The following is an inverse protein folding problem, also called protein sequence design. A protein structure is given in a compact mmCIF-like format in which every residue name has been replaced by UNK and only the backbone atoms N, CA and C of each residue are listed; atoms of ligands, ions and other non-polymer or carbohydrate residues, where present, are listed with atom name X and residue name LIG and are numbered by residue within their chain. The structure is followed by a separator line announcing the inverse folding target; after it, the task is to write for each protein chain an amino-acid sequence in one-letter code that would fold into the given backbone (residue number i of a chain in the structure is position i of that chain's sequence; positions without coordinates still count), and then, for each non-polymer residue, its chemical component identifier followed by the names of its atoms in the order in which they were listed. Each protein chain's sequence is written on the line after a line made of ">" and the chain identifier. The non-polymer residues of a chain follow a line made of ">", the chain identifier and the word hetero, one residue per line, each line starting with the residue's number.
data_IF_701705476611
#
_entry.id   IF_701705476611
#
_cell.length_a   1.000
_cell.length_b   1.000
_cell.length_c   1.000
_cell.angle_alpha   90.00
_cell.angle_beta   90.00
_cell.angle_gamma   90.00
#
_symmetry.space_group_name_H-M   'P 1'
#
loop_
_entity.id
_entity.type
_entity.pdbx_description
1 polymer ?
#
# COMPACT_ATOMS: atom_id res chain seq x y z
N UNK A 1 15.27 -7.00 12.61
CA UNK A 1 14.52 -6.34 11.78
C UNK A 1 15.25 -6.77 10.90
N UNK A 2 14.41 -7.16 9.89
CA UNK A 2 15.12 -7.60 8.45
C UNK A 2 14.47 -6.22 7.69
N UNK A 3 16.33 -5.23 6.91
CA UNK A 3 15.47 -4.37 6.53
C UNK A 3 15.11 -4.41 4.74
N UNK A 4 15.88 -5.53 4.27
CA UNK A 4 15.53 -6.27 2.82
C UNK A 4 14.46 -6.52 3.01
N UNK A 5 14.00 -7.47 3.52
CA UNK A 5 12.16 -7.97 4.15
C UNK A 5 11.54 -6.76 3.83
N UNK A 6 11.65 -5.58 4.21
CA UNK A 6 10.76 -4.72 4.79
C UNK A 6 11.10 -3.77 3.20
N UNK A 7 11.92 -3.55 2.73
CA UNK A 7 12.38 -2.98 1.36
C UNK A 7 11.53 -3.54 0.19
N UNK A 8 12.06 -5.13 -0.15
CA UNK A 8 11.38 -5.92 -0.94
C UNK A 8 10.19 -5.97 -0.97
N UNK A 9 9.43 -5.97 0.08
CA UNK A 9 7.89 -6.45 0.82
C UNK A 9 7.00 -4.91 0.35
N UNK A 10 7.60 -4.05 0.93
CA UNK A 10 7.09 -2.61 0.94
C UNK A 10 6.76 -2.42 -0.59
N UNK A 11 7.96 -2.76 -1.63
CA UNK A 11 8.53 -1.48 -3.16
C UNK A 11 7.43 -2.81 -3.46
N UNK A 12 7.51 -3.73 -3.84
CA UNK A 12 6.60 -5.35 -4.54
C UNK A 12 5.13 -5.04 -4.54
N UNK A 13 4.96 -5.22 -2.99
CA UNK A 13 3.38 -4.82 -2.46
C UNK A 13 2.87 -3.85 -2.88
N UNK A 14 3.71 -2.63 -3.13
CA UNK A 14 2.60 -1.03 -3.69
C UNK A 14 2.96 -0.64 -5.00
N UNK A 15 3.75 -1.83 -6.00
CA UNK A 15 3.60 -1.85 -7.30
C UNK A 15 2.40 -2.25 -7.46
N UNK A 16 2.04 -3.74 -6.98
CA UNK A 16 0.81 -4.55 -7.28
C UNK A 16 -0.31 -3.88 -7.26
N UNK A 17 -0.75 -3.31 -5.54
CA UNK A 17 -1.89 -2.62 -5.39
C UNK A 17 -1.64 -1.24 -6.88
N UNK A 18 -0.58 -0.33 -6.68
CA UNK A 18 -0.67 0.58 -7.36
C UNK A 18 -1.37 0.56 -9.36
N UNK A 19 -0.83 -1.16 -9.74
CA UNK A 19 -1.18 -1.22 -10.88
C UNK A 19 -2.56 -1.96 -10.60
N UNK A 20 -2.69 -2.77 -9.40
CA UNK A 20 -4.20 -3.03 -10.06
C UNK A 20 -5.33 -2.02 -9.64
N UNK A 21 -5.16 -0.83 -8.76
CA UNK A 21 -5.74 0.54 -8.74
C UNK A 21 -5.88 1.21 -10.14
N UNK A 22 -5.14 1.74 -10.49
CA UNK A 22 -5.14 2.26 -11.76
C UNK A 22 -5.75 1.33 -13.01
N UNK A 23 -5.23 -0.06 -12.81
CA UNK A 23 -6.33 -0.84 -13.74
C UNK A 23 -7.83 -0.50 -13.35
N UNK A 24 -8.36 -1.36 -12.82
CA UNK A 24 -9.78 -1.05 -11.88
C UNK A 24 -9.90 0.63 -12.13
N UNK A 25 -9.48 1.24 -12.20
CA UNK A 25 -10.06 2.95 -11.95
C UNK A 25 -10.11 3.35 -13.76
N UNK A 26 -9.27 2.36 -14.41
CA UNK A 26 -9.22 2.94 -15.74
C UNK A 26 -10.35 2.36 -16.60
N UNK A 27 -11.21 1.51 -15.99
CA UNK A 27 -12.03 0.38 -16.58
C UNK A 27 -13.50 0.65 -15.67
N UNK A 28 -13.35 1.29 -14.58
CA UNK A 28 -15.20 0.99 -14.11
C UNK A 28 -15.49 2.02 -14.21
N UNK A 29 -17.33 2.62 -14.38
CA UNK A 29 -17.96 3.84 -15.06
C UNK A 29 -17.76 4.60 -13.79
N UNK A 30 -17.15 6.10 -14.17
CA UNK A 30 -17.12 7.17 -13.37
C UNK A 30 -15.40 6.92 -13.14
N UNK A 31 -14.75 5.75 -12.97
CA UNK A 31 -13.41 5.96 -12.80
C UNK A 31 -12.45 7.35 -12.81
N UNK A 32 -11.63 7.11 -12.19
CA UNK A 32 -10.59 8.48 -11.93
C UNK A 32 -9.80 7.96 -12.96
N UNK A 33 -9.71 7.33 -14.06
CA UNK A 33 -8.84 6.94 -15.34
C UNK A 33 -7.40 6.22 -15.08
N UNK A 34 -7.06 5.54 -15.61
CA UNK A 34 -5.40 5.13 -15.64
C UNK A 34 -4.44 5.80 -14.61
N UNK A 35 -4.53 6.71 -14.36
CA UNK A 35 -3.56 7.47 -14.03
C UNK A 35 -3.70 8.15 -12.15
N UNK A 36 -5.46 8.32 -12.18
CA UNK A 36 -6.38 8.75 -10.95
C UNK A 36 -5.60 8.47 -9.86
N UNK A 37 -5.61 7.55 -9.14
CA UNK A 37 -4.99 6.80 -8.01
C UNK A 37 -3.79 7.51 -8.19
N UNK A 38 -2.68 7.26 -8.64
CA UNK A 38 -1.20 7.96 -8.16
C UNK A 38 -1.67 9.67 -8.45
N UNK A 39 -2.16 10.45 -8.92
CA UNK A 39 -2.08 11.78 -9.59
C UNK A 39 -3.13 12.01 -7.56
N UNK A 40 -4.21 11.22 -7.73
CA UNK A 40 -5.37 11.39 -6.43
C UNK A 40 -3.98 11.56 -5.25
N UNK A 41 -3.24 10.49 -5.34
CA UNK A 41 -2.04 11.00 -3.89
C UNK A 41 -1.24 12.10 -3.86
N UNK A 42 -0.65 12.62 -5.52
CA UNK A 42 0.07 13.67 -5.31
C UNK A 42 -0.58 14.90 -5.39
N UNK A 43 -1.98 14.79 -5.47
CA UNK A 43 -2.79 16.55 -4.83
C UNK A 43 -2.35 16.87 -3.71
N UNK A 44 -1.89 15.87 -2.96
CA UNK A 44 -1.68 16.58 -1.48
C UNK A 44 -0.79 17.18 -1.40
N UNK A 45 0.32 17.47 -3.01
CA UNK A 45 1.46 19.02 -3.10
C UNK A 45 0.67 19.74 -3.85
N UNK A 46 -0.19 18.96 -4.97
CA UNK A 46 -0.35 19.96 -5.84
C UNK A 46 -1.67 20.12 -6.09
N UNK A 47 -1.92 20.60 -5.24
CA UNK A 47 -3.11 21.32 -4.33
C UNK A 47 -4.41 21.80 -5.90
N UNK A 48 -4.14 22.32 -6.41
CA UNK A 48 -4.94 22.56 -7.98
C UNK A 48 -5.85 21.60 -8.10
N UNK A 49 -5.68 20.21 -8.26
CA UNK A 49 -6.11 19.20 -8.70
C UNK A 49 -7.30 18.41 -7.44
N UNK A 50 -7.08 19.30 -6.12
CA UNK A 50 -8.14 18.87 -5.39
C UNK A 50 -9.65 19.00 -5.84
N UNK A 51 -9.91 20.08 -6.49
CA UNK A 51 -11.53 19.66 -6.91
C UNK A 51 -11.65 19.30 -8.24
N UNK A 52 -10.99 18.29 -8.78
CA UNK A 52 -11.40 17.56 -10.15
C UNK A 52 -11.98 16.78 -9.35
N UNK A 53 -12.83 17.15 -10.63
CA UNK A 53 -13.78 15.58 -11.45
C UNK A 53 -12.96 14.18 -12.07
N UNK A 54 -13.75 13.09 -11.55
CA UNK A 54 -13.20 12.17 -12.59
C UNK A 54 -13.64 12.16 -13.81
N UNK A 55 -12.98 11.89 -14.92
CA UNK A 55 -11.72 11.28 -14.68
C UNK A 55 -10.68 12.14 -14.28
N UNK A 56 -9.63 12.34 -13.54
CA UNK A 56 -8.97 12.95 -12.82
C UNK A 56 -8.30 13.94 -14.14
N UNK A 57 -7.84 14.89 -14.50
CA UNK A 57 -6.92 15.42 -15.31
C UNK A 57 -5.35 15.33 -15.22
N UNK A 58 -4.87 15.08 -15.90
CA UNK A 58 -3.43 14.15 -16.30
C UNK A 58 -2.71 15.33 -16.09
N UNK A 59 -1.79 15.53 -14.75
CA UNK A 59 -0.49 16.01 -14.30
C UNK A 59 0.41 15.43 -13.95
N UNK A 60 1.57 15.54 -14.45
CA UNK A 60 2.65 15.06 -14.43
C UNK A 60 3.71 15.32 -13.20
N UNK A 61 3.29 16.41 -12.82
CA UNK A 61 4.10 16.43 -11.36
C UNK A 61 3.15 15.59 -10.48
N UNK A 62 2.00 15.89 -10.08
CA UNK A 62 0.88 14.90 -9.49
C UNK A 62 1.36 13.00 -9.28
N UNK A 63 1.35 12.73 -10.73
CA UNK A 63 1.78 11.46 -10.79
C UNK A 63 3.19 11.25 -10.54
N UNK A 64 4.28 11.89 -10.52
CA UNK A 64 5.62 11.23 -10.20
C UNK A 64 5.51 11.75 -8.59
N UNK A 65 4.86 12.90 -7.94
CA UNK A 65 4.83 12.73 -6.65
C UNK A 65 3.90 11.87 -5.83
N UNK A 66 2.86 11.49 -6.41
CA UNK A 66 2.05 10.21 -6.17
C UNK A 66 2.67 9.14 -6.12
N UNK A 67 3.38 8.38 -7.35
CA UNK A 67 4.26 7.57 -7.12
C UNK A 67 5.31 7.32 -6.55
N UNK A 68 5.79 8.54 -5.87
CA UNK A 68 6.79 8.21 -4.79
C UNK A 68 6.35 8.16 -3.55
N UNK A 69 5.54 9.25 -2.98
CA UNK A 69 4.50 9.12 -1.92
C UNK A 69 4.26 7.57 -1.56
N UNK A 70 3.40 6.90 -2.13
CA UNK A 70 2.72 5.92 -2.33
C UNK A 70 3.63 4.83 -2.38
N UNK A 71 4.89 4.88 -2.69
CA UNK A 71 6.53 3.58 -2.84
C UNK A 71 6.85 3.63 -1.12
N UNK A 72 6.95 5.23 -0.63
CA UNK A 72 7.77 5.49 0.44
C UNK A 72 6.95 5.40 1.83
N UNK A 73 5.71 5.53 1.29
CA UNK A 73 4.94 5.42 2.43
C UNK A 73 4.30 3.55 2.63
N UNK A 74 4.22 2.68 1.69
CA UNK A 74 4.09 1.59 1.55
C UNK A 74 5.48 1.06 1.94
N UNK A 75 6.78 1.49 2.36
CA UNK A 75 8.14 0.93 3.17
C UNK A 75 7.84 1.03 4.14
N UNK A 76 7.47 2.44 4.61
CA UNK A 76 7.32 2.93 5.96
C UNK A 76 6.22 2.23 6.46
N UNK A 77 5.01 1.44 5.82
CA UNK A 77 3.70 0.65 6.55
C UNK A 77 4.44 -0.99 6.47
N UNK A 78 5.24 -1.19 5.97
CA UNK A 78 5.98 -2.87 5.85
C UNK A 78 6.57 -2.72 7.10
N UNK A 79 7.48 -1.47 7.44
CA UNK A 79 8.41 -1.22 8.58
C UNK A 79 7.26 -1.48 10.26
N UNK A 80 6.20 -0.72 10.04
CA UNK A 80 5.32 -0.61 10.76
C UNK A 80 5.20 -2.13 11.30
N UNK A 81 4.72 -3.15 9.85
CA UNK A 81 4.00 -4.24 10.03
C UNK A 81 5.30 -5.14 10.58
N UNK A 82 6.84 -5.47 10.57
CA UNK A 82 7.73 -5.89 10.75
C UNK A 82 7.98 -5.71 12.15
N UNK A 83 7.93 -4.42 12.26
CA UNK A 83 8.21 -4.22 13.34
C UNK A 83 7.31 -4.93 14.84
N UNK A 84 5.62 -4.92 14.24
CA UNK A 84 4.47 -5.77 15.08
C UNK A 84 4.73 -7.12 15.02
N UNK A 85 5.26 -7.90 13.63
CA UNK A 85 4.95 -9.22 13.55
C UNK A 85 6.38 -9.52 13.75
N UNK A 86 7.60 -9.15 13.57
CA UNK A 86 8.91 -9.53 13.36
C UNK A 86 9.55 -10.76 14.98
N UNK A 87 8.46 -10.15 15.57
CA UNK A 87 8.78 -11.05 17.02
C UNK A 87 7.61 -12.01 17.56
N UNK A 88 6.72 -12.61 16.19
CA UNK A 88 6.11 -13.73 16.66
C UNK A 88 6.06 -15.01 15.53
N UNK A 89 5.92 -15.93 16.60
CA UNK A 89 6.09 -16.93 15.98
C UNK A 89 4.43 -17.72 14.80
N UNK A 90 4.37 -17.08 14.06
CA UNK A 90 3.35 -17.40 13.15
C UNK A 90 3.65 -17.95 12.30
N UNK A 91 3.00 -18.92 12.03
CA UNK A 91 3.04 -19.95 10.95
C UNK A 91 2.38 -19.41 9.55
N UNK A 92 2.82 -19.35 7.92
CA UNK A 92 2.36 -18.95 7.01
C UNK A 92 0.67 -18.47 6.80
N UNK A 93 -0.15 -19.35 7.08
CA UNK A 93 -1.34 -18.81 7.50
C UNK A 93 -1.61 -17.88 8.15
N UNK A 94 -1.37 -17.78 9.47
CA UNK A 94 -1.43 -17.02 10.27
C UNK A 94 -0.97 -16.16 10.06
N UNK A 95 0.38 -15.11 9.30
CA UNK A 95 1.44 -14.18 9.26
C UNK A 95 0.08 -13.79 7.75
N UNK A 96 -0.11 -14.68 6.74
CA UNK A 96 -1.41 -13.93 5.89
C UNK A 96 -2.48 -13.41 6.14
N UNK A 97 -2.94 -13.59 7.56
CA UNK A 97 -4.27 -13.37 8.08
C UNK A 97 -3.89 -12.46 8.54
N UNK A 98 -2.96 -12.13 9.40
CA UNK A 98 -2.01 -10.44 10.00
C UNK A 98 -2.20 -9.72 8.74
N UNK A 99 -1.00 -10.38 7.90
CA UNK A 99 -0.79 -9.36 6.54
C UNK A 99 -2.71 -8.91 6.07
N UNK A 100 -3.19 -9.92 5.60
CA UNK A 100 -4.74 -8.64 5.84
C UNK A 100 -5.50 -8.21 6.47
N UNK A 101 -5.25 -8.01 7.68
CA UNK A 101 -5.99 -7.40 8.66
C UNK A 101 -5.24 -6.37 9.11
N UNK A 102 -3.68 -6.01 8.44
CA UNK A 102 -2.60 -5.14 8.49
C UNK A 102 -3.59 -4.17 7.25
N UNK A 103 -3.54 -4.85 6.39
CA UNK A 103 -4.22 -3.83 4.89
C UNK A 103 -5.46 -3.26 5.31
N UNK A 104 -6.76 -3.80 6.42
CA UNK A 104 -7.73 -3.34 6.64
C UNK A 104 -7.78 -2.63 7.16
N UNK A 105 -6.24 -2.45 8.46
CA UNK A 105 -6.78 -1.49 9.48
C UNK A 105 -5.41 -0.39 8.82
N UNK A 106 -4.30 -0.43 7.83
CA UNK A 106 -4.61 0.95 6.89
C UNK A 106 -5.34 1.44 6.10
N UNK A 107 -6.24 0.21 5.77
CA UNK A 107 -7.14 0.80 4.62
C UNK A 107 -8.38 2.49 5.37
N UNK A 108 -8.13 1.63 6.58
CA UNK A 108 -9.43 2.29 7.87
C UNK A 108 -8.85 3.77 8.23
N UNK A 109 -7.46 3.48 9.06
CA UNK A 109 -6.85 4.53 8.93
C UNK A 109 -6.80 5.53 8.13
N UNK A 110 -6.60 5.16 6.78
CA UNK A 110 -6.19 6.41 5.38
C UNK A 110 -8.04 6.47 5.41
N UNK A 111 -8.94 5.84 4.76
CA UNK A 111 -10.38 6.21 4.45
C UNK A 111 -10.92 6.79 5.53
N UNK A 112 -10.97 6.86 6.22
CA UNK A 112 -11.64 7.46 7.71
C UNK A 112 -10.89 8.41 8.33
N UNK A 113 -9.92 8.67 8.50
CA UNK A 113 -9.24 9.64 9.19
C UNK A 113 -8.31 10.45 8.09
N UNK A 114 -7.03 9.74 7.60
CA UNK A 114 -6.47 10.64 6.85
C UNK A 114 -6.89 11.26 5.37
N UNK A 115 -7.52 10.85 4.68
CA UNK A 115 -7.74 11.14 3.48
C UNK A 115 -8.66 11.96 3.77
N UNK A 116 -10.18 12.22 4.58
CA UNK A 116 -10.60 13.35 4.41
C UNK A 116 -9.96 14.33 5.53
N UNK A 117 -8.68 14.26 5.68
CA UNK A 117 -8.31 15.67 6.37
C UNK A 117 -7.44 16.44 5.81
N UNK A 118 -6.59 15.16 4.59
CA UNK A 118 -5.20 15.97 4.33
C UNK A 118 -5.79 15.80 2.47
N UNK A 119 -6.39 15.02 1.68
CA UNK A 119 -6.82 14.60 0.53
C UNK A 119 -7.65 14.39 0.07
N UNK A 120 -9.03 14.91 0.41
CA UNK A 120 -9.94 14.59 -0.18
C UNK A 120 -10.50 13.73 -1.28
N UNK A 121 -9.40 14.56 -2.54
CA UNK A 121 -9.72 14.06 -3.96
C UNK A 121 -9.67 12.44 -4.01
N UNK A 122 -8.99 11.88 -2.76
CA UNK A 122 -8.81 10.27 -2.69
C UNK A 122 -10.11 9.56 -2.68
N UNK A 123 -10.74 10.10 -2.09
CA UNK A 123 -12.47 10.01 -1.96
C UNK A 123 -13.34 9.56 -3.18
N UNK A 124 -12.65 10.16 -4.11
CA UNK A 124 -13.02 9.90 -5.64
C UNK A 124 -12.69 8.46 -6.03
N UNK A 125 -12.15 8.08 -5.60
CA UNK A 125 -11.81 6.41 -6.36
C UNK A 125 -12.71 5.56 -5.76
N UNK A 126 -12.89 4.65 -6.37
CA UNK A 126 -13.49 2.91 -6.20
C UNK A 126 -13.26 2.78 -4.51
N UNK A 127 -14.13 2.80 -3.62
CA UNK A 127 -13.63 2.61 -2.06
C UNK A 127 -13.47 0.97 -1.67
N UNK A 128 -14.09 0.12 -2.68
CA UNK A 128 -14.42 -1.33 -2.21
C UNK A 128 -13.37 -1.74 -3.35
N UNK A 129 -12.68 -1.24 -4.39
CA UNK A 129 -11.70 -1.43 -4.94
C UNK A 129 -10.20 -0.76 -4.28
N UNK A 130 -10.15 -0.28 -3.45
CA UNK A 130 -9.21 0.43 -2.22
C UNK A 130 -9.10 -0.19 -1.12
N UNK A 131 -10.09 -0.73 -0.82
CA UNK A 131 -10.32 -1.92 0.32
C UNK A 131 -9.56 -3.17 -0.11
N UNK A 132 -10.07 -3.64 -0.87
CA UNK A 132 -9.41 -4.87 -2.04
C UNK A 132 -7.90 -4.98 -2.16
N UNK A 133 -7.56 -3.83 -2.34
CA UNK A 133 -6.26 -3.64 -2.74
C UNK A 133 -5.78 -3.67 -1.95
N UNK A 134 -5.83 -2.79 -0.52
CA UNK A 134 -5.17 -2.89 0.41
C UNK A 134 -5.29 -4.47 1.53
N UNK A 135 -6.34 -4.86 1.20
CA UNK A 135 -5.92 -6.20 1.55
C UNK A 135 -5.41 -7.23 0.85
N UNK A 136 -5.19 -6.67 -0.42
CA UNK A 136 -3.98 -7.82 -1.56
C UNK A 136 -2.04 -7.36 -1.10
N UNK A 137 -2.19 -5.98 -1.06
CA UNK A 137 -1.26 -5.17 -0.22
C UNK A 137 -0.08 -6.26 1.09
N UNK A 138 -1.52 -6.13 2.16
CA UNK A 138 -1.10 -6.68 3.44
C UNK A 138 -1.03 -8.35 2.86
N UNK A 139 -2.13 -8.94 2.14
CA UNK A 139 -1.17 -10.66 2.04
C UNK A 139 0.17 -10.59 1.24
N UNK A 140 0.07 -9.88 0.40
CA UNK A 140 1.85 -9.50 -0.44
C UNK A 140 2.75 -9.56 0.59
N UNK A 141 3.16 -8.31 1.33
CA UNK A 141 4.04 -8.24 2.08
C UNK A 141 3.91 -9.50 3.07
N UNK A 142 3.09 -9.71 3.71
CA UNK A 142 3.19 -11.16 4.54
C UNK A 142 3.82 -11.97 4.33
N UNK A 143 3.30 -12.50 2.45
CA UNK A 143 3.61 -13.42 2.09
C UNK A 143 5.52 -13.28 1.73
N UNK A 144 5.50 -12.44 1.22
CA UNK A 144 6.95 -11.70 0.91
C UNK A 144 7.87 -11.69 2.32
N UNK A 145 7.41 -11.39 3.38
CA UNK A 145 8.21 -11.71 4.88
C UNK A 145 8.40 -12.80 4.98
N UNK A 146 7.11 -13.65 5.08
CA UNK A 146 7.90 -15.16 5.08
C UNK A 146 9.08 -15.85 4.63
N UNK A 147 8.91 -15.27 3.15
CA UNK A 147 10.59 -15.63 2.34
C UNK A 147 11.71 -14.94 3.04
N UNK A 148 11.64 -13.86 3.20
CA UNK A 148 12.87 -13.17 3.12
C UNK A 148 12.97 -12.41 4.77
N UNK A 149 12.13 -12.71 5.24
CA UNK A 149 12.17 -12.40 7.04
C UNK A 149 13.07 -13.27 7.87
N UNK A 150 12.41 -14.51 7.60
CA UNK A 150 13.25 -15.65 8.98
C UNK A 150 14.77 -16.30 8.82
N UNK A 151 15.24 -15.69 7.83
CA UNK A 151 16.19 -16.30 7.22
C UNK A 151 17.31 -16.02 7.95
N UNK A 152 17.19 -15.55 9.59
CA UNK A 152 18.48 -15.82 10.29
C UNK A 152 18.07 -16.50 11.45
N UNK A 153 16.99 -16.95 11.73
CA UNK A 153 17.12 -17.93 12.94
C UNK A 153 17.32 -19.37 12.88
N UNK A 154 17.58 -19.99 11.67
CA UNK A 154 18.30 -21.41 11.15
C UNK A 154 19.30 -21.51 11.29
N UNK A 155 20.41 -20.37 11.15
CA UNK A 155 21.92 -20.55 11.34
C UNK A 155 22.36 -20.53 12.74
N UNK A 156 21.60 -20.08 13.75
CA UNK A 156 22.29 -20.20 15.30
C UNK A 156 21.61 -21.27 15.76
N UNK A 157 21.01 -22.15 15.42
CA UNK A 157 20.67 -23.64 16.17
C UNK A 157 21.26 -24.41 16.06
N UNK A 158 21.97 -24.37 14.57
CA UNK A 158 23.18 -25.65 14.19
C UNK A 158 24.28 -25.15 14.29
N UNK A 159 24.82 -24.00 15.09
CA UNK A 159 26.69 -23.98 15.57
C UNK A 159 26.31 -23.77 17.00
N UNK A 160 24.84 -24.53 18.26
CA UNK A 160 25.62 -25.28 19.37
C UNK A 160 25.26 -26.63 19.14
#
# INVERSE_FOLDING_TARGET
>A
MNARAILIGGIVASLAIAMREMAVEAVIPYGAGLFGPPMAIGATIVRDLQGSANPIPLDLAALVLGLAAHLTNSVVLAAAFGVLIGRRALGTSGLAAAGVAWGVAVFAAMWFVAVPAIDPLVLNLNGIAFLAGHMMWGAALALLWSRFGVSNRSYSLRAA
#
